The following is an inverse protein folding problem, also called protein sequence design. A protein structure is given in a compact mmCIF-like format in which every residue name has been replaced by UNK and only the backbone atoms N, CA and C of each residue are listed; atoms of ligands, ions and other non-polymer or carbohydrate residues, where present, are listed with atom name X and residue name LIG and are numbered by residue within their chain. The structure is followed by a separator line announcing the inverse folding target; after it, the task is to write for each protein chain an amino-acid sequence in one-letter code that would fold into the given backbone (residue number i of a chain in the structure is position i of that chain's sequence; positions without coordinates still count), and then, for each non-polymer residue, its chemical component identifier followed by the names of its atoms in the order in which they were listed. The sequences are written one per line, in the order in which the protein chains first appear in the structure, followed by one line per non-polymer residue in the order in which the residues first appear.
data_IF_687501857269
#
_entry.id   IF_687501857269
#
_cell.length_a   1.000
_cell.length_b   1.000
_cell.length_c   1.000
_cell.angle_alpha   90.00
_cell.angle_beta   90.00
_cell.angle_gamma   90.00
#
_symmetry.space_group_name_H-M   'P 1'
#
loop_
_entity.id
_entity.type
_entity.pdbx_description
1 polymer ?
#
# COMPACT_ATOMS: atom_id res chain seq x y z
N UNK A 1 3.82 -15.33 23.61
CA UNK A 1 3.58 -15.06 22.40
C UNK A 1 2.92 -13.88 21.96
N UNK A 2 2.93 -12.87 20.87
CA UNK A 2 3.69 -12.28 20.60
C UNK A 2 4.53 -10.89 20.50
N UNK A 3 5.49 -10.47 20.22
CA UNK A 3 5.82 -8.97 20.59
C UNK A 3 4.68 -8.00 19.70
N UNK A 4 3.88 -7.16 20.08
CA UNK A 4 3.26 -6.28 19.62
C UNK A 4 3.84 -5.15 19.06
N UNK A 5 4.98 -5.17 18.36
CA UNK A 5 5.52 -3.68 17.83
C UNK A 5 4.81 -2.84 17.27
N UNK A 6 4.36 -1.88 18.46
CA UNK A 6 4.20 -0.75 18.26
C UNK A 6 4.46 0.19 16.78
N UNK A 7 4.85 -0.69 15.68
CA UNK A 7 5.83 -0.02 14.59
C UNK A 7 4.71 -0.15 13.43
N UNK A 8 4.47 0.89 13.04
CA UNK A 8 4.09 1.34 11.42
C UNK A 8 4.69 0.34 10.76
N UNK A 9 3.94 -0.10 9.29
CA UNK A 9 4.49 -0.75 7.95
C UNK A 9 4.59 0.09 7.12
N UNK A 10 5.34 -0.12 5.98
CA UNK A 10 6.00 0.21 4.82
C UNK A 10 4.58 0.32 4.07
N UNK A 11 3.78 1.04 3.73
CA UNK A 11 3.13 1.08 2.42
C UNK A 11 3.50 0.63 1.03
N UNK A 12 2.75 -0.18 0.39
CA UNK A 12 3.30 -1.15 -0.41
C UNK A 12 3.54 -0.29 -1.87
N UNK A 13 2.96 0.63 -2.02
CA UNK A 13 3.00 1.87 -3.06
C UNK A 13 4.50 2.78 -2.83
N UNK A 14 4.27 3.52 -1.76
CA UNK A 14 5.45 4.35 -2.35
C UNK A 14 6.60 4.47 -0.87
N UNK A 15 6.45 3.35 -0.10
CA UNK A 15 7.28 2.08 0.41
C UNK A 15 7.42 3.02 2.08
N UNK A 16 7.08 4.16 2.15
CA UNK A 16 7.42 4.63 3.37
C UNK A 16 6.35 4.18 4.49
N UNK A 17 6.92 4.40 5.78
CA UNK A 17 6.58 3.84 7.33
C UNK A 17 5.32 4.15 7.77
N UNK A 18 4.06 3.97 7.22
CA UNK A 18 3.28 4.76 7.34
C UNK A 18 1.63 4.59 7.86
N UNK A 19 1.51 2.26 7.40
CA UNK A 19 0.30 1.98 7.57
C UNK A 19 0.49 1.25 9.14
N UNK A 20 -0.75 1.09 9.75
CA UNK A 20 -0.51 0.70 11.20
C UNK A 20 -0.70 -1.09 11.11
N UNK A 21 -1.59 -1.60 10.07
CA UNK A 21 -2.07 -2.80 9.59
C UNK A 21 -2.12 -3.53 8.11
N UNK A 22 -1.36 -4.09 7.99
CA UNK A 22 -1.29 -4.79 6.40
C UNK A 22 -2.68 -5.02 5.71
N UNK A 23 -3.18 -4.79 4.65
CA UNK A 23 -4.60 -5.89 4.13
C UNK A 23 -5.96 -4.85 4.91
N UNK A 24 -5.93 -4.23 5.53
CA UNK A 24 -6.61 -3.34 6.19
C UNK A 24 -7.55 -2.28 5.76
N UNK A 25 -7.11 -2.15 4.91
CA UNK A 25 -7.96 -0.62 3.57
C UNK A 25 -7.78 0.27 4.15
N UNK A 26 -6.17 0.43 4.71
CA UNK A 26 -5.94 2.19 5.40
C UNK A 26 -5.04 2.93 4.23
N UNK A 27 -5.27 4.14 3.93
CA UNK A 27 -5.20 4.78 2.81
C UNK A 27 -3.70 5.33 3.45
N UNK A 28 -3.04 5.32 2.40
CA UNK A 28 -1.20 5.80 2.91
C UNK A 28 -1.33 7.32 2.61
N UNK A 29 -1.39 8.38 3.62
CA UNK A 29 -1.40 9.65 3.35
C UNK A 29 -0.14 10.52 3.02
N UNK A 30 1.08 9.45 2.38
CA UNK A 30 2.45 10.17 1.95
C UNK A 30 1.60 9.89 0.31
N UNK A 31 1.13 9.01 -0.45
CA UNK A 31 1.01 8.29 -1.50
C UNK A 31 -0.80 8.26 -1.93
N UNK A 32 -1.74 7.93 -1.63
CA UNK A 32 -3.21 8.16 -1.19
C UNK A 32 -3.68 6.57 -2.00
N UNK A 33 -2.52 5.43 -1.92
CA UNK A 33 -2.89 4.44 -1.96
C UNK A 33 -3.68 3.97 -1.06
N UNK A 34 -4.86 3.35 -1.36
CA UNK A 34 -5.68 2.30 -0.60
C UNK A 34 -4.73 0.75 -0.10
N UNK A 35 -4.16 0.26 1.10
CA UNK A 35 -3.68 -1.15 1.01
C UNK A 35 -4.66 -2.32 0.97
N UNK A 36 -5.41 -2.21 -0.41
CA UNK A 36 -6.23 -3.80 -0.61
C UNK A 36 -5.24 -4.52 -0.89
N UNK A 37 -5.53 -5.91 -0.24
CA UNK A 37 -5.06 -7.30 0.06
C UNK A 37 -4.87 -8.08 -1.41
N UNK A 38 -6.14 -7.90 -2.00
CA UNK A 38 -6.14 -8.35 -3.05
C UNK A 38 -5.20 -7.65 -3.87
N UNK A 39 -4.42 -6.20 -4.25
CA UNK A 39 -3.95 -5.75 -5.05
C UNK A 39 -2.03 -5.84 -4.25
N UNK A 40 -2.35 -6.20 -3.12
CA UNK A 40 -1.12 -6.51 -2.66
C UNK A 40 -0.33 -8.09 -2.99
N UNK A 41 -1.62 -9.02 -2.97
CA UNK A 41 -1.15 -9.95 -3.46
C UNK A 41 -1.43 -10.44 -4.60
N UNK A 42 -1.70 -9.35 -5.69
CA UNK A 42 -1.67 -9.67 -6.98
C UNK A 42 -1.60 -8.12 -7.60
N UNK A 43 -0.30 -7.56 -7.67
CA UNK A 43 -0.08 -6.28 -7.84
C UNK A 43 0.01 -5.85 -9.23
N UNK A 44 -0.65 -6.60 -10.66
CA UNK A 44 -1.10 -6.49 -11.76
C UNK A 44 -2.57 -6.19 -11.95
N UNK A 45 -3.32 -6.68 -10.24
CA UNK A 45 -4.49 -6.54 -10.82
C UNK A 45 -5.07 -5.25 -10.56
N UNK A 46 -6.10 -4.39 -12.01
CA UNK A 46 -6.75 -3.39 -12.56
C UNK A 46 -8.40 -3.12 -11.42
N UNK A 47 -8.52 -2.36 -10.54
CA UNK A 47 -9.14 -2.31 -10.27
C UNK A 47 -9.68 -2.81 -8.70
N UNK A 48 -10.85 -2.51 -7.82
CA UNK A 48 -11.00 -2.79 -6.54
C UNK A 48 -10.83 -1.42 -5.67
N UNK A 49 -10.11 -1.60 -4.79
CA UNK A 49 -10.18 -0.32 -3.85
C UNK A 49 -9.83 0.37 -4.60
N UNK A 50 -8.30 0.29 -5.33
CA UNK A 50 -7.53 1.60 -6.34
C UNK A 50 -8.36 1.32 -7.61
N UNK A 51 -8.36 2.28 -8.23
CA UNK A 51 -8.70 2.23 -9.97
C UNK A 51 -7.57 1.56 -10.40
N UNK A 52 -6.11 1.63 -10.20
CA UNK A 52 -5.05 1.52 -11.23
C UNK A 52 -4.09 -0.10 -10.44
N UNK A 53 -3.23 -0.64 -10.94
CA UNK A 53 -2.57 -1.72 -10.53
C UNK A 53 -1.70 -1.42 -9.29
N UNK A 54 -1.29 -2.12 -8.37
CA UNK A 54 0.07 -1.40 -7.60
C UNK A 54 1.43 -1.07 -8.00
N UNK A 55 1.52 -1.90 -8.70
CA UNK A 55 2.67 -1.69 -10.02
C UNK A 55 2.58 -0.56 -10.68
N UNK A 56 1.48 -0.24 -11.52
CA UNK A 56 1.20 1.75 -11.98
C UNK A 56 0.94 2.22 -10.75
N UNK A 57 0.56 2.24 -9.69
CA UNK A 57 0.72 3.35 -8.59
C UNK A 57 2.42 3.66 -7.79
N UNK A 58 2.79 2.25 -8.00
CA UNK A 58 4.55 2.62 -7.64
C UNK A 58 4.92 3.30 -8.43
N UNK A 59 4.87 3.46 -10.24
CA UNK A 59 5.62 3.63 -11.36
C UNK A 59 5.39 4.74 -11.36
N UNK A 60 3.39 5.43 -11.16
CA UNK A 60 3.34 6.86 -11.12
C UNK A 60 4.06 7.57 -9.61
N UNK A 61 4.63 6.98 -8.86
CA UNK A 61 5.04 7.89 -7.73
C UNK A 61 6.41 7.46 -7.88
N UNK A 62 7.09 6.63 -8.41
CA UNK A 62 8.61 7.05 -8.45
C UNK A 62 8.83 8.28 -9.74
N UNK A 63 7.67 8.08 -10.71
CA UNK A 63 7.98 9.15 -11.76
C UNK A 63 7.41 10.73 -10.97
N UNK A 64 7.27 10.72 -10.05
CA UNK A 64 6.81 12.24 -9.06
C UNK A 64 8.05 12.63 -8.40
N UNK A 65 8.64 11.44 -8.08
CA UNK A 65 10.41 11.70 -7.19
C UNK A 65 11.23 12.29 -8.41
#
# INVERSE_FOLDING_TARGET
MEKKSSGLLPCPCCGVTVISVLGEYEICPICNWEDDPLQASDPDYVGGANPISLNQANQKWMDKK
#
